data_IF_761193808089
#
_entry.id   IF_761193808089
#
_cell.length_a   1.000
_cell.length_b   1.000
_cell.length_c   1.000
_cell.angle_alpha   90.00
_cell.angle_beta   90.00
_cell.angle_gamma   90.00
#
_symmetry.space_group_name_H-M   'P 1'
#
loop_
_entity.id
_entity.type
_entity.pdbx_description
1 polymer ?
#
# COMPACT_ATOMS: atom_id res chain seq x y z
N UNK A 1 13.49 -20.37 -1.77
CA UNK A 1 12.38 -19.33 -1.43
C UNK A 1 12.86 -18.33 -1.13
N UNK A 2 12.79 -17.24 -1.21
CA UNK A 2 13.30 -15.48 -0.73
C UNK A 2 12.59 -15.60 0.59
N UNK A 3 12.77 -15.05 1.34
CA UNK A 3 12.57 -14.68 2.52
C UNK A 3 12.33 -12.98 2.08
N UNK A 4 11.46 -12.21 1.38
CA UNK A 4 11.03 -10.95 1.14
C UNK A 4 10.52 -10.87 2.15
N UNK A 5 10.95 -10.26 3.18
CA UNK A 5 10.30 -9.29 4.34
C UNK A 5 9.80 -8.02 3.35
N UNK A 6 8.58 -7.48 3.45
CA UNK A 6 8.10 -6.35 3.07
C UNK A 6 7.92 -5.76 4.50
N UNK A 7 8.43 -4.69 4.09
CA UNK A 7 8.69 -3.65 5.21
C UNK A 7 7.06 -2.25 4.83
N UNK A 8 6.65 -2.58 6.13
CA UNK A 8 5.77 -1.44 6.32
C UNK A 8 6.12 0.03 5.84
N UNK A 9 5.93 1.05 4.56
CA UNK A 9 6.30 2.33 4.72
C UNK A 9 5.80 3.20 5.91
N UNK A 10 4.62 2.90 6.45
CA UNK A 10 3.74 3.56 7.58
C UNK A 10 4.57 3.51 8.96
N UNK A 11 4.78 1.94 9.49
CA UNK A 11 4.96 1.98 10.75
C UNK A 11 6.82 1.17 10.93
N UNK A 12 7.41 1.14 9.89
CA UNK A 12 8.60 0.72 9.73
C UNK A 12 8.91 -0.69 9.59
N UNK A 13 7.65 -1.44 10.33
CA UNK A 13 7.57 -3.08 11.21
C UNK A 13 7.71 -3.67 9.58
N UNK A 14 7.87 -5.23 9.86
CA UNK A 14 7.98 -6.49 8.63
C UNK A 14 6.60 -6.70 8.55
N UNK A 15 6.25 -6.79 7.31
CA UNK A 15 4.94 -7.36 7.29
C UNK A 15 4.98 -8.64 7.08
N UNK A 16 3.74 -9.20 7.88
CA UNK A 16 4.17 -10.93 8.20
C UNK A 16 2.87 -11.16 7.02
N UNK A 17 3.48 -12.08 6.02
CA UNK A 17 2.86 -12.97 5.10
C UNK A 17 1.95 -13.82 5.50
N UNK A 18 1.60 -14.14 6.62
CA UNK A 18 0.93 -15.00 7.00
C UNK A 18 -0.82 -14.74 8.06
N UNK A 19 -0.77 -13.48 8.16
CA UNK A 19 -1.74 -13.00 8.56
C UNK A 19 -2.87 -11.88 8.12
N UNK A 20 -1.86 -10.91 7.53
CA UNK A 20 -2.62 -9.69 6.73
C UNK A 20 -2.19 -9.73 5.39
N UNK A 21 -2.95 -9.39 4.25
CA UNK A 21 -2.39 -8.90 2.94
C UNK A 21 -1.23 -8.33 3.01
N UNK A 22 -0.23 -8.54 2.06
CA UNK A 22 0.60 -7.47 1.84
C UNK A 22 -0.25 -6.53 0.86
N UNK A 23 -0.43 -5.17 1.14
CA UNK A 23 -0.89 -4.01 0.60
C UNK A 23 0.14 -3.68 -0.10
N UNK A 24 0.18 -3.37 -1.55
CA UNK A 24 1.15 -2.50 -2.81
C UNK A 24 0.17 -1.10 -2.40
N UNK A 25 0.75 -0.08 -2.13
CA UNK A 25 0.33 1.41 -2.67
C UNK A 25 1.47 2.03 -3.64
N UNK A 26 1.11 2.12 -4.50
CA UNK A 26 1.30 2.71 -5.73
C UNK A 26 1.31 4.66 -5.79
N UNK A 27 2.33 5.03 -6.01
CA UNK A 27 2.35 6.78 -5.87
C UNK A 27 2.90 6.53 -6.89
N UNK A 28 1.85 7.28 -8.07
CA UNK A 28 2.02 8.32 -9.16
C UNK A 28 2.01 10.03 -8.78
N UNK A 29 3.11 10.36 -9.79
CA UNK A 29 3.71 11.91 -9.56
C UNK A 29 4.02 12.27 -11.15
N UNK A 30 3.53 13.74 -10.89
CA UNK A 30 3.17 14.24 -12.48
C UNK A 30 1.93 13.65 -13.21
N UNK A 31 0.94 13.57 -12.23
CA UNK A 31 -0.17 12.25 -13.37
C UNK A 31 -1.00 13.34 -14.21
N UNK A 32 -0.97 15.17 -14.47
CA UNK A 32 -1.06 15.85 -15.21
C UNK A 32 -0.09 15.94 -17.02
N UNK A 33 0.70 14.91 -16.35
CA UNK A 33 1.71 15.01 -17.49
C UNK A 33 1.15 13.54 -18.81
N UNK A 34 1.46 13.65 -19.74
CA UNK A 34 1.62 12.21 -20.49
C UNK A 34 2.21 11.14 -19.47
N UNK A 35 1.65 10.35 -19.90
CA UNK A 35 2.18 8.89 -19.23
C UNK A 35 3.45 8.47 -19.10
N UNK A 36 4.46 8.80 -20.42
CA UNK A 36 5.89 8.52 -20.10
C UNK A 36 6.93 9.62 -19.65
N UNK A 37 6.28 10.83 -19.13
CA UNK A 37 6.59 11.96 -18.20
C UNK A 37 6.02 10.93 -16.51
N UNK A 38 5.09 10.22 -16.23
CA UNK A 38 4.60 9.72 -15.05
C UNK A 38 5.77 8.89 -14.46
N UNK A 39 5.82 9.34 -12.74
CA UNK A 39 6.74 8.63 -11.77
C UNK A 39 5.94 7.56 -11.19
N UNK A 40 6.00 6.48 -11.14
CA UNK A 40 6.08 5.57 -10.72
C UNK A 40 6.87 5.48 -9.29
N UNK A 41 6.00 4.59 -8.44
CA UNK A 41 6.87 4.06 -6.90
C UNK A 41 5.80 3.20 -6.39
N UNK A 42 6.05 1.91 -6.11
CA UNK A 42 5.39 1.17 -5.40
C UNK A 42 5.93 1.07 -3.99
N UNK A 43 5.34 0.95 -3.07
CA UNK A 43 5.58 0.79 -1.77
C UNK A 43 4.41 -0.25 -0.95
N UNK A 44 5.31 -0.91 0.07
CA UNK A 44 4.65 -1.93 0.58
C UNK A 44 3.79 -1.51 2.44
N UNK A 45 2.71 -1.73 2.44
CA UNK A 45 2.17 -1.66 3.74
C UNK A 45 1.24 -2.69 4.70
N UNK A 46 0.56 -2.49 5.47
CA UNK A 46 -0.32 -3.18 6.41
C UNK A 46 -1.49 -2.42 6.51
N UNK A 47 -2.47 -2.88 5.80
CA UNK A 47 -3.57 -2.95 4.94
C UNK A 47 -4.11 -1.20 6.44
N UNK A 48 -4.26 -2.09 7.19
CA UNK A 48 -4.69 -1.63 8.81
C UNK A 48 -3.57 -0.18 8.62
N UNK A 49 -2.66 -0.36 8.48
CA UNK A 49 -1.81 1.00 8.45
C UNK A 49 -2.01 2.00 7.31
N UNK A 50 -2.37 1.91 6.45
CA UNK A 50 -3.07 2.99 5.01
C UNK A 50 -4.40 2.90 5.64
N UNK A 51 -5.21 2.30 6.18
CA UNK A 51 -6.64 2.87 6.40
C UNK A 51 -6.25 3.75 7.86
N UNK A 52 -5.84 3.57 8.69
CA UNK A 52 -5.25 4.79 9.60
C UNK A 52 -4.71 6.12 9.03
N UNK A 53 -4.47 6.48 7.47
CA UNK A 53 -3.89 7.51 7.25
C UNK A 53 -5.17 8.16 6.91
N UNK A 54 -5.78 7.52 5.53
CA UNK A 54 -7.28 7.85 4.72
C UNK A 54 -8.53 8.34 5.92
N UNK A 55 -8.53 9.29 5.14
CA UNK A 55 -9.82 10.38 5.79
C UNK A 55 -11.58 9.66 5.89
N UNK A 56 -12.08 9.83 6.89
CA UNK A 56 -12.68 8.47 7.10
C UNK A 56 -13.90 8.34 5.92
N UNK A 57 -14.05 9.13 4.87
CA UNK A 57 -14.77 8.99 4.09
C UNK A 57 -14.71 8.30 2.34
N UNK A 58 -13.62 8.03 2.31
CA UNK A 58 -12.29 7.12 1.57
C UNK A 58 -12.77 6.13 1.32
N UNK A 59 -13.17 5.14 0.62
CA UNK A 59 -13.85 3.74 0.88
C UNK A 59 -12.67 3.04 0.84
N UNK A 60 -12.16 2.15 1.14
CA UNK A 60 -11.23 0.91 0.99
C UNK A 60 -11.85 -0.23 0.71
N UNK A 61 -12.06 -0.37 -0.87
CA UNK A 61 -13.01 -1.20 -0.98
C UNK A 61 -12.30 -2.90 -0.78
N UNK A 62 -11.17 -2.56 -0.83
CA UNK A 62 -10.46 -3.69 -0.60
C UNK A 62 -10.24 -4.77 0.79
N UNK A 63 -10.81 -3.76 2.06
CA UNK A 63 -10.44 -3.86 3.33
C UNK A 63 -11.80 -4.59 3.77
N UNK A 64 -13.43 -4.76 3.01
CA UNK A 64 -13.95 -5.21 3.00
C UNK A 64 -14.48 -6.74 2.40
N UNK A 65 -13.42 -6.94 1.30
CA UNK A 65 -13.03 -8.20 0.77
C UNK A 65 -12.64 -9.39 1.67
N UNK A 66 -11.93 -8.81 2.98
CA UNK A 66 -10.97 -9.45 3.34
C UNK A 66 -11.57 -10.24 4.93
N UNK A 67 -13.20 -10.01 5.36
CA UNK A 67 -13.96 -10.39 6.55
C UNK A 67 -14.72 -11.22 6.14
#
# INVERSE_FOLDING_TARGET
MSNQKYQCCFCDKNIESNQFDITALIVVSNWDKKQDLQQEQQLFCHIECLRSKLVDNVPLYIADIIE
#
